data_IF_299905781064
#
_entry.id   IF_299905781064
#
_cell.length_a   1.000
_cell.length_b   1.000
_cell.length_c   1.000
_cell.angle_alpha   90.00
_cell.angle_beta   90.00
_cell.angle_gamma   90.00
#
_symmetry.space_group_name_H-M   'P 1'
#
loop_
_entity.id
_entity.type
_entity.pdbx_description
1 polymer ?
#
# COMPACT_ATOMS: atom_id res chain seq x y z
N UNK A 1 21.47 -3.85 -21.91
CA UNK A 1 20.45 -3.30 -22.02
C UNK A 1 21.32 -2.35 -20.23
N UNK A 2 20.95 -1.17 -20.64
CA UNK A 2 21.43 -0.52 -19.02
C UNK A 2 20.31 -0.80 -18.17
N UNK A 3 21.09 -0.57 -16.45
CA UNK A 3 20.62 -0.75 -15.55
C UNK A 3 19.47 -0.28 -15.26
N UNK A 4 19.29 0.78 -15.62
CA UNK A 4 18.04 2.00 -15.48
C UNK A 4 17.19 1.88 -16.30
N UNK A 5 17.39 1.04 -17.30
CA UNK A 5 16.30 0.89 -18.34
C UNK A 5 15.00 -0.27 -18.00
N UNK A 6 16.00 -1.13 -17.28
CA UNK A 6 15.20 -2.76 -16.34
C UNK A 6 14.55 -2.36 -15.45
N UNK A 7 15.12 -1.54 -14.71
CA UNK A 7 14.03 -0.72 -13.56
C UNK A 7 12.66 0.32 -14.00
N UNK A 8 13.19 0.92 -15.24
CA UNK A 8 12.41 1.74 -15.45
C UNK A 8 11.12 1.05 -16.27
N UNK A 9 11.49 -0.55 -16.80
CA UNK A 9 10.31 -1.10 -17.28
C UNK A 9 9.47 -2.03 -16.16
N UNK A 10 10.18 -2.54 -15.05
CA UNK A 10 9.67 -2.81 -14.32
C UNK A 10 8.62 -2.59 -12.99
N UNK A 11 8.97 -1.12 -13.07
CA UNK A 11 8.22 -0.07 -12.22
C UNK A 11 6.74 0.12 -12.93
N UNK A 12 7.18 0.53 -14.48
CA UNK A 12 5.88 0.89 -15.50
C UNK A 12 5.14 -0.71 -15.53
N UNK A 13 5.50 -1.53 -15.88
CA UNK A 13 4.71 -2.97 -15.57
C UNK A 13 3.83 -3.40 -14.32
N UNK A 14 4.50 -2.42 -13.43
CA UNK A 14 3.91 -2.74 -12.07
C UNK A 14 2.64 -1.69 -12.09
N UNK A 15 3.26 -0.86 -12.03
CA UNK A 15 2.16 0.38 -12.30
C UNK A 15 0.88 0.19 -12.77
N UNK A 16 1.33 -0.53 -14.26
CA UNK A 16 -0.08 -1.08 -15.66
C UNK A 16 -0.41 -2.19 -14.64
N UNK A 17 -0.47 -3.18 -14.12
CA UNK A 17 -1.16 -4.54 -13.71
C UNK A 17 -1.70 -4.05 -11.99
N UNK A 18 -1.17 -2.82 -11.59
CA UNK A 18 -2.28 -2.27 -10.71
C UNK A 18 -2.85 -0.93 -10.44
N UNK A 19 -2.96 -0.85 -11.91
CA UNK A 19 -3.65 0.22 -12.22
C UNK A 19 -5.17 0.59 -11.59
N UNK A 20 -5.91 -0.39 -12.06
CA UNK A 20 -7.17 -0.32 -11.29
C UNK A 20 -7.41 0.12 -10.07
N UNK A 21 -7.09 -1.43 -9.51
CA UNK A 21 -7.09 -1.42 -7.77
C UNK A 21 -6.62 -0.44 -7.58
N UNK A 22 -5.05 0.45 -7.59
CA UNK A 22 -4.96 1.79 -7.35
C UNK A 22 -6.17 2.70 -7.36
N UNK A 23 -6.54 3.40 -8.65
CA UNK A 23 -7.88 3.87 -8.92
C UNK A 23 -9.03 3.89 -7.90
N UNK A 24 -9.79 2.48 -8.09
CA UNK A 24 -10.54 1.93 -7.30
C UNK A 24 -10.62 2.36 -5.58
N UNK A 25 -9.54 1.90 -5.15
CA UNK A 25 -9.30 2.85 -3.63
C UNK A 25 -9.15 3.98 -3.46
N UNK A 26 -8.60 4.53 -4.26
CA UNK A 26 -8.80 6.30 -4.69
C UNK A 26 -10.17 6.91 -4.95
N UNK A 27 -10.60 6.35 -5.59
CA UNK A 27 -12.25 6.77 -5.99
C UNK A 27 -13.12 6.56 -4.74
N UNK A 28 -12.85 5.54 -3.76
CA UNK A 28 -13.59 4.63 -2.87
C UNK A 28 -13.39 5.94 -1.77
N UNK A 29 -12.24 5.96 -1.00
CA UNK A 29 -11.66 6.87 -0.05
C UNK A 29 -12.37 8.62 -0.70
N UNK A 30 -12.39 8.25 -1.42
CA UNK A 30 -12.94 9.84 -2.36
C UNK A 30 -14.40 10.01 -1.91
N UNK A 31 -15.28 9.01 -2.55
CA UNK A 31 -16.37 8.56 -2.52
C UNK A 31 -16.95 8.83 -0.67
N UNK A 32 -15.75 8.22 0.16
CA UNK A 32 -16.12 8.02 1.50
C UNK A 32 -15.28 8.75 2.37
N UNK A 33 -15.57 10.48 2.61
CA UNK A 33 -14.76 11.19 3.40
C UNK A 33 -15.27 10.83 4.82
N UNK A 34 -14.03 10.84 5.56
CA UNK A 34 -14.05 10.58 6.95
C UNK A 34 -13.37 11.80 7.49
N UNK A 35 -14.09 11.65 8.91
CA UNK A 35 -12.86 13.05 9.86
C UNK A 35 -11.95 12.75 10.06
N UNK A 36 -10.99 13.59 10.67
CA UNK A 36 -9.79 13.19 11.47
C UNK A 36 -9.90 12.07 12.50
N UNK A 37 -9.64 11.40 12.54
CA UNK A 37 -8.99 10.10 13.90
C UNK A 37 -10.03 9.26 13.51
N UNK A 38 -11.09 9.28 12.39
CA UNK A 38 -12.14 8.36 12.42
C UNK A 38 -11.98 7.35 11.09
N UNK A 39 -11.11 7.81 10.62
CA UNK A 39 -10.66 7.00 9.24
C UNK A 39 -10.91 5.58 9.46
N UNK A 40 -11.91 5.09 9.66
CA UNK A 40 -12.12 3.53 9.41
C UNK A 40 -11.95 3.58 8.34
N UNK A 41 -13.00 3.83 7.45
CA UNK A 41 -13.22 2.87 6.35
C UNK A 41 -11.58 3.11 5.05
N UNK A 42 -11.39 3.95 5.05
CA UNK A 42 -9.93 4.11 4.87
C UNK A 42 -8.66 3.58 5.34
N UNK A 43 -9.09 3.79 6.71
CA UNK A 43 -7.75 2.52 7.11
C UNK A 43 -8.13 1.06 7.15
N UNK A 44 -9.06 0.59 6.95
CA UNK A 44 -9.44 -0.70 6.74
C UNK A 44 -9.29 -1.41 5.33
N UNK A 45 -10.10 -0.04 4.32
CA UNK A 45 -9.27 -0.63 2.86
C UNK A 45 -7.97 -0.49 2.56
N UNK A 46 -6.89 0.52 2.69
CA UNK A 46 -5.83 0.60 2.99
C UNK A 46 -4.77 -0.58 3.55
N UNK A 47 -4.88 -1.11 4.51
CA UNK A 47 -4.55 -2.06 5.47
C UNK A 47 -4.70 -3.37 4.72
N UNK A 48 -6.28 -3.62 4.42
CA UNK A 48 -6.56 -5.07 4.08
C UNK A 48 -6.03 -5.10 2.40
N UNK A 49 -5.91 -4.14 1.67
CA UNK A 49 -5.01 -4.20 0.23
C UNK A 49 -3.55 -4.48 0.48
N UNK A 50 -3.36 -3.75 1.69
CA UNK A 50 -1.35 -3.90 1.51
C UNK A 50 -1.17 -5.55 2.21
N UNK A 51 -2.03 -6.24 2.98
CA UNK A 51 -1.58 -7.48 3.87
C UNK A 51 -2.17 -8.35 2.12
N UNK A 52 -3.33 -8.06 1.58
CA UNK A 52 -3.42 -9.06 0.18
C UNK A 52 -2.27 -8.64 -0.99
N UNK A 53 -1.30 -7.84 -0.40
CA UNK A 53 -0.04 -7.64 -1.54
C UNK A 53 1.49 -8.47 -0.91
N UNK A 54 0.98 -9.02 0.31
CA UNK A 54 2.35 -9.69 1.10
C UNK A 54 3.13 -8.65 2.37
N UNK A 55 2.58 -7.57 2.72
CA UNK A 55 3.08 -6.63 3.55
C UNK A 55 2.39 -7.14 4.49
N UNK A 56 3.64 -7.35 5.69
CA UNK A 56 3.24 -7.25 7.14
C UNK A 56 2.73 -6.00 8.00
N UNK A 57 1.42 -5.93 8.30
CA UNK A 57 0.86 -4.62 8.33
C UNK A 57 0.61 -4.72 9.79
N UNK A 58 0.69 -3.52 10.48
CA UNK A 58 0.45 -3.33 12.19
C UNK A 58 -0.52 -2.34 12.01
N UNK A 59 -1.54 -2.41 12.43
CA UNK A 59 -3.26 -1.67 12.19
C UNK A 59 -2.81 -0.84 13.91
N UNK A 60 -4.29 -0.39 14.06
CA UNK A 60 -3.96 0.99 15.08
C UNK A 60 -2.70 1.44 16.01
N UNK A 61 -1.59 1.38 14.89
CA UNK A 61 0.03 1.65 15.37
C UNK A 61 -0.02 3.03 16.02
N UNK A 62 0.77 3.39 17.03
CA UNK A 62 1.11 3.75 18.19
C UNK A 62 -0.42 4.58 19.21
N UNK A 63 -1.03 3.51 18.70
CA UNK A 63 -2.19 3.68 20.04
C UNK A 63 -3.44 4.59 19.11
N UNK A 64 -2.92 5.05 17.86
CA UNK A 64 -4.19 5.88 17.00
C UNK A 64 -4.97 4.43 16.08
N UNK A 65 -6.18 4.42 16.64
CA UNK A 65 -7.41 3.22 15.70
C UNK A 65 -7.03 3.58 13.87
N UNK A 66 -6.60 4.68 13.65
CA UNK A 66 -6.88 4.57 12.27
C UNK A 66 -5.50 4.47 11.38
N UNK A 67 -4.28 4.70 12.44
CA UNK A 67 -2.90 4.35 12.05
C UNK A 67 -2.12 3.39 11.86
N UNK A 68 -1.96 3.43 10.78
CA UNK A 68 -0.98 1.88 10.26
C UNK A 68 0.28 1.73 10.20
N UNK A 69 1.09 0.86 9.62
CA UNK A 69 2.58 0.53 9.69
C UNK A 69 2.53 -0.19 8.39
N UNK A 70 3.40 -0.67 7.43
CA UNK A 70 3.33 -1.55 6.58
C UNK A 70 4.45 -2.02 6.32
N UNK A 71 5.01 -2.69 6.51
CA UNK A 71 6.17 -3.65 6.15
C UNK A 71 6.36 -4.56 5.39
N UNK A 72 7.38 -4.62 4.20
CA UNK A 72 7.85 -5.83 2.98
C UNK A 72 9.22 -5.59 3.38
N UNK A 73 9.09 -7.48 3.24
CA UNK A 73 11.03 -7.45 2.76
C UNK A 73 10.89 -8.47 1.82
N UNK A 74 11.88 -8.56 0.78
CA UNK A 74 12.30 -8.74 -0.39
C UNK A 74 12.81 -9.85 0.10
N UNK A 75 12.61 -10.86 -0.45
CA UNK A 75 13.45 -12.57 -0.34
C UNK A 75 14.85 -12.52 -0.51
N UNK A 76 15.51 -11.11 -1.13
CA UNK A 76 16.79 -11.19 -1.49
C UNK A 76 17.57 -10.31 -0.25
N UNK A 77 16.57 -9.95 1.06
CA UNK A 77 17.34 -8.48 1.96
C UNK A 77 18.02 -9.99 2.46
N UNK A 78 19.52 -9.66 2.37
CA UNK A 78 20.75 -9.88 3.58
C UNK A 78 21.03 -8.84 4.75
N UNK A 79 20.10 -8.93 5.97
CA UNK A 79 20.15 -8.33 7.09
C UNK A 79 22.21 -8.39 7.14
N UNK A 80 23.22 -7.20 7.55
CA UNK A 80 24.10 -7.53 7.47
C UNK A 80 24.49 -7.83 8.70
#
# INVERSE_FOLDING_TARGET
>A
MSSSAVYEKVVRDSLERNKDSLNDISQDIWKNPEQKFEEFFAHSLLTDFLEHRGFTVARAYKQLKTAFRAEFQSANYKQG
#
